data_IF_323571619964
#
_entry.id   IF_323571619964
#
_cell.length_a   1.000
_cell.length_b   1.000
_cell.length_c   1.000
_cell.angle_alpha   90.00
_cell.angle_beta   90.00
_cell.angle_gamma   90.00
#
_symmetry.space_group_name_H-M   'P 1'
#
loop_
_entity.id
_entity.type
_entity.pdbx_description
1 polymer ?
#
# COMPACT_ATOMS: atom_id res chain seq x y z
N UNK A 1 -50.71 15.93 -45.19
CA UNK A 1 -49.52 16.21 -44.18
C UNK A 1 -48.53 15.02 -44.58
N UNK A 2 -46.93 15.42 -44.84
CA UNK A 2 -46.23 13.93 -44.96
C UNK A 2 -45.18 14.40 -43.43
N UNK A 3 -45.65 13.39 -43.22
CA UNK A 3 -44.17 13.79 -41.40
C UNK A 3 -42.73 13.07 -42.19
N UNK A 4 -42.27 14.23 -41.85
CA UNK A 4 -41.01 14.26 -41.47
C UNK A 4 -40.39 12.94 -41.22
N UNK A 5 -39.28 12.01 -41.89
CA UNK A 5 -38.58 10.70 -40.92
C UNK A 5 -37.53 11.60 -40.60
N UNK A 6 -37.51 11.90 -39.44
CA UNK A 6 -35.81 11.98 -39.35
C UNK A 6 -35.04 10.65 -38.96
N UNK A 7 -34.19 11.15 -40.10
CA UNK A 7 -33.20 10.10 -40.03
C UNK A 7 -32.26 9.91 -38.52
N UNK A 8 -32.63 9.19 -37.94
CA UNK A 8 -31.61 8.91 -36.79
C UNK A 8 -30.62 8.45 -37.10
N UNK A 9 -29.67 8.88 -37.66
CA UNK A 9 -28.18 8.73 -37.91
C UNK A 9 -27.39 8.35 -36.19
N UNK A 10 -27.67 6.80 -36.76
CA UNK A 10 -26.75 5.85 -34.91
C UNK A 10 -25.36 6.18 -35.58
N UNK A 11 -24.88 7.50 -35.01
CA UNK A 11 -23.23 7.09 -34.70
C UNK A 11 -23.34 5.97 -34.31
N UNK A 12 -22.64 4.68 -34.43
CA UNK A 12 -22.19 3.26 -34.06
C UNK A 12 -20.72 3.89 -33.39
N UNK A 13 -20.87 3.72 -32.17
CA UNK A 13 -20.07 3.54 -31.04
C UNK A 13 -20.09 4.79 -30.20
N UNK A 14 -20.98 6.06 -30.42
CA UNK A 14 -21.29 7.09 -29.54
C UNK A 14 -22.42 6.62 -28.47
N UNK A 15 -21.99 7.02 -27.33
CA UNK A 15 -22.97 7.49 -26.44
C UNK A 15 -24.00 8.42 -26.14
N UNK A 16 -25.52 8.32 -25.45
CA UNK A 16 -26.54 9.45 -26.28
C UNK A 16 -25.86 10.45 -25.68
N UNK A 17 -24.44 10.98 -24.79
CA UNK A 17 -24.38 12.05 -24.95
C UNK A 17 -23.10 12.61 -25.45
N UNK A 18 -23.15 11.99 -26.88
CA UNK A 18 -21.61 12.41 -27.98
C UNK A 18 -20.39 12.40 -27.61
N UNK A 19 -19.87 10.90 -26.30
CA UNK A 19 -18.79 10.84 -26.54
C UNK A 19 -18.80 9.30 -26.73
N UNK A 20 -17.52 8.84 -26.86
CA UNK A 20 -17.39 7.60 -27.84
C UNK A 20 -17.39 6.63 -26.27
N UNK A 21 -18.00 5.48 -26.43
CA UNK A 21 -18.15 4.56 -25.18
C UNK A 21 -16.67 4.24 -24.82
N UNK A 22 -16.33 3.68 -23.87
CA UNK A 22 -15.25 3.55 -22.93
C UNK A 22 -14.93 2.16 -23.58
N UNK A 23 -14.34 1.75 -24.02
CA UNK A 23 -13.59 0.12 -24.47
C UNK A 23 -14.18 -0.87 -22.87
N UNK A 24 -14.58 -1.61 -23.19
CA UNK A 24 -14.77 -2.49 -21.74
C UNK A 24 -12.67 -2.74 -21.16
N UNK A 25 -12.19 -2.49 -19.95
CA UNK A 25 -10.88 -2.95 -19.51
C UNK A 25 -11.17 -4.63 -19.77
N UNK A 26 -11.73 -5.19 -20.31
CA UNK A 26 -12.04 -7.14 -20.19
C UNK A 26 -10.67 -7.47 -21.05
N UNK A 27 -10.05 -7.70 -20.30
CA UNK A 27 -8.73 -7.61 -21.00
C UNK A 27 -8.85 -9.57 -20.57
N UNK A 28 -7.95 -10.54 -21.29
CA UNK A 28 -7.44 -11.97 -20.79
C UNK A 28 -6.69 -11.79 -19.44
N UNK A 29 -6.99 -12.35 -18.68
CA UNK A 29 -5.88 -12.40 -17.64
C UNK A 29 -4.32 -12.91 -17.86
N UNK A 30 -3.83 -12.02 -17.39
CA UNK A 30 -2.35 -12.07 -17.32
C UNK A 30 -1.87 -13.24 -16.86
N UNK A 31 -0.88 -13.86 -17.28
CA UNK A 31 -0.02 -15.14 -17.14
C UNK A 31 0.13 -15.12 -15.19
N UNK A 32 0.52 -13.74 -14.62
CA UNK A 32 1.27 -13.93 -13.01
C UNK A 32 -0.62 -13.99 -12.27
N UNK A 33 -1.55 -13.24 -13.19
CA UNK A 33 -3.16 -12.99 -12.25
C UNK A 33 -3.43 -14.36 -12.64
N UNK A 34 -3.22 -15.42 -13.14
CA UNK A 34 -4.18 -16.37 -13.63
C UNK A 34 -3.09 -17.86 -12.32
N UNK A 35 -1.79 -17.70 -12.42
CA UNK A 35 -1.40 -18.19 -11.50
C UNK A 35 -1.00 -17.48 -9.98
N UNK A 36 -1.74 -16.58 -9.48
CA UNK A 36 -2.27 -16.12 -8.43
C UNK A 36 -3.64 -16.31 -8.02
N UNK A 37 -4.39 -16.70 -8.83
CA UNK A 37 -5.94 -17.08 -8.81
C UNK A 37 -5.56 -18.54 -8.07
N UNK A 38 -4.96 -19.19 -9.00
CA UNK A 38 -4.73 -20.74 -9.00
C UNK A 38 -4.50 -21.55 -7.96
N UNK A 39 -2.43 -20.60 -7.33
CA UNK A 39 -2.43 -21.12 -6.15
C UNK A 39 -3.64 -20.39 -5.39
N UNK A 40 -4.34 -19.35 -4.66
CA UNK A 40 -5.05 -18.98 -4.14
C UNK A 40 -6.16 -20.07 -3.89
N UNK A 41 -7.00 -20.44 -5.08
CA UNK A 41 -7.71 -21.33 -5.05
C UNK A 41 -7.28 -22.84 -4.08
N UNK A 42 -6.35 -23.44 -4.88
CA UNK A 42 -5.58 -24.47 -4.13
C UNK A 42 -5.32 -24.43 -2.94
N UNK A 43 -4.83 -23.42 -2.15
CA UNK A 43 -4.92 -22.79 -1.14
C UNK A 43 -6.06 -23.27 0.02
N UNK A 44 -6.92 -22.57 -0.74
CA UNK A 44 -8.36 -22.60 0.08
C UNK A 44 -9.34 -24.33 -0.19
N UNK A 45 -9.32 -24.86 -1.01
CA UNK A 45 -9.65 -26.33 -1.39
C UNK A 45 -8.77 -27.11 -0.26
N UNK A 46 -7.46 -26.99 -0.49
CA UNK A 46 -6.49 -27.80 0.74
C UNK A 46 -6.96 -27.48 2.54
N UNK A 47 -7.88 -26.46 2.18
CA UNK A 47 -7.99 -25.93 3.63
C UNK A 47 -7.13 -25.08 4.67
N UNK A 48 -5.75 -24.36 4.07
CA UNK A 48 -4.92 -23.86 4.63
C UNK A 48 -5.01 -22.41 4.80
N UNK A 49 -6.22 -22.13 4.19
CA UNK A 49 -6.81 -20.90 3.94
C UNK A 49 -8.09 -20.68 3.55
N UNK A 50 -8.95 -19.49 4.27
CA UNK A 50 -10.03 -19.09 3.54
C UNK A 50 -10.37 -17.81 3.00
N UNK A 51 -11.40 -17.90 1.67
CA UNK A 51 -11.73 -16.36 1.22
C UNK A 51 -11.44 -15.59 2.40
N UNK A 52 -12.32 -15.69 3.71
CA UNK A 52 -12.37 -14.45 4.55
C UNK A 52 -10.94 -14.30 5.14
N UNK A 53 -10.13 -14.98 5.56
CA UNK A 53 -8.84 -14.76 6.00
C UNK A 53 -7.82 -13.84 5.09
N UNK A 54 -8.31 -14.50 3.51
CA UNK A 54 -7.54 -13.62 2.88
C UNK A 54 -7.87 -12.13 2.49
N UNK A 55 -9.27 -12.03 2.49
CA UNK A 55 -9.97 -10.82 2.67
C UNK A 55 -9.43 -10.33 3.65
N UNK A 56 -9.64 -10.30 4.65
CA UNK A 56 -9.08 -10.06 6.16
C UNK A 56 -8.08 -9.37 6.22
N UNK A 57 -6.68 -10.30 5.46
CA UNK A 57 -5.56 -9.58 5.46
C UNK A 57 -5.06 -8.65 4.32
N UNK A 58 -5.84 -8.83 3.42
CA UNK A 58 -5.40 -7.64 2.39
C UNK A 58 -6.07 -5.99 3.38
N UNK A 59 -7.25 -6.03 3.84
CA UNK A 59 -7.64 -4.72 4.60
C UNK A 59 -6.81 -4.28 5.55
N UNK A 60 -6.27 -5.79 6.22
CA UNK A 60 -5.30 -5.38 6.90
C UNK A 60 -3.65 -4.51 6.24
N UNK A 61 -3.54 -5.46 5.14
CA UNK A 61 -2.25 -4.35 4.71
C UNK A 61 -2.25 -3.05 4.22
N UNK A 62 -3.39 -3.06 3.29
CA UNK A 62 -3.93 -1.44 2.76
C UNK A 62 -4.34 -0.71 4.07
N UNK A 63 -5.01 -0.72 4.99
CA UNK A 63 -4.88 0.23 5.96
C UNK A 63 -3.78 0.73 6.99
N UNK A 64 -2.55 0.18 6.48
CA UNK A 64 -1.17 0.99 6.54
C UNK A 64 -1.39 2.11 6.34
N UNK A 65 -0.70 3.23 7.32
CA UNK A 65 -0.44 4.45 6.85
C UNK A 65 1.15 5.32 7.30
N UNK A 66 1.69 5.45 6.91
CA UNK A 66 3.02 6.30 6.90
C UNK A 66 2.27 7.62 8.17
N UNK A 67 1.64 8.10 8.49
CA UNK A 67 0.95 8.68 9.37
C UNK A 67 1.46 8.66 10.97
N UNK A 68 1.40 7.20 11.22
CA UNK A 68 1.70 6.55 12.63
C UNK A 68 3.28 7.26 12.57
N UNK A 69 4.54 6.34 11.52
CA UNK A 69 5.06 7.10 11.78
C UNK A 69 5.74 8.51 11.68
N UNK A 70 4.65 9.92 11.21
CA UNK A 70 4.59 10.94 11.33
C UNK A 70 4.36 11.36 12.62
N UNK A 71 3.45 11.01 13.11
CA UNK A 71 2.92 11.40 14.59
C UNK A 71 3.93 10.76 15.62
N UNK A 72 4.98 9.97 15.71
CA UNK A 72 6.20 9.94 16.38
C UNK A 72 7.22 10.59 16.24
N UNK A 73 6.96 10.97 15.36
CA UNK A 73 8.31 11.89 14.44
C UNK A 73 7.91 13.26 15.22
N UNK A 74 6.40 13.85 15.33
CA UNK A 74 6.08 15.28 15.59
C UNK A 74 6.12 15.15 17.24
N UNK A 75 5.85 13.95 18.08
CA UNK A 75 5.97 14.09 19.29
C UNK A 75 7.45 14.02 19.93
N UNK A 76 7.97 13.53 18.90
CA UNK A 76 9.82 13.40 19.24
C UNK A 76 10.58 15.19 18.87
N UNK A 77 9.72 15.70 18.03
CA UNK A 77 10.02 17.15 18.59
C UNK A 77 9.78 18.16 19.18
N UNK A 78 8.42 18.05 20.04
CA UNK A 78 7.70 18.92 20.76
C UNK A 78 8.04 18.44 22.41
N UNK A 79 8.54 17.07 22.68
CA UNK A 79 8.93 16.18 23.93
C UNK A 79 10.16 15.67 23.89
N UNK A 80 11.38 16.37 24.26
CA UNK A 80 12.64 15.87 24.55
C UNK A 80 12.91 14.61 25.18
N UNK A 81 12.09 14.89 26.60
CA UNK A 81 11.94 13.14 26.77
C UNK A 81 11.49 11.96 26.36
N UNK A 82 10.72 12.19 25.62
CA UNK A 82 10.23 11.08 24.94
C UNK A 82 11.21 10.53 23.61
N UNK A 83 11.65 12.17 22.46
CA UNK A 83 12.87 11.98 21.96
C UNK A 83 13.93 11.01 22.81
N UNK A 84 14.39 11.40 24.16
CA UNK A 84 15.78 10.32 24.85
C UNK A 84 14.96 9.02 24.56
N UNK A 85 13.97 8.66 25.20
CA UNK A 85 13.08 7.48 25.11
C UNK A 85 13.38 6.55 23.80
N UNK A 86 13.02 7.57 22.60
CA UNK A 86 12.57 6.92 21.06
C UNK A 86 14.03 6.33 20.62
N UNK A 87 15.42 7.34 21.35
CA UNK A 87 16.26 7.00 20.26
C UNK A 87 17.05 5.86 21.10
N UNK A 88 16.84 5.73 22.63
CA UNK A 88 16.97 4.40 23.41
C UNK A 88 16.44 3.31 22.48
N UNK A 89 15.15 3.05 22.52
CA UNK A 89 14.61 1.92 22.00
C UNK A 89 13.39 2.69 21.57
N UNK A 90 13.24 2.57 20.20
CA UNK A 90 12.20 3.12 19.94
C UNK A 90 10.69 2.12 19.65
N UNK A 91 11.08 0.64 19.88
CA UNK A 91 10.09 -0.12 19.82
C UNK A 91 9.17 -0.04 21.14
N UNK A 92 9.56 0.51 22.50
CA UNK A 92 9.09 0.97 23.31
C UNK A 92 8.48 1.82 23.25
N UNK A 93 8.89 2.88 22.64
CA UNK A 93 8.66 4.16 22.59
C UNK A 93 7.49 4.45 21.73
N UNK A 94 7.27 3.84 20.79
CA UNK A 94 6.25 3.92 19.57
C UNK A 94 4.95 3.10 20.37
N UNK A 95 5.09 2.24 21.41
CA UNK A 95 4.29 1.41 21.82
C UNK A 95 3.45 2.35 22.81
N UNK A 96 3.99 2.88 23.56
CA UNK A 96 4.00 4.59 24.08
C UNK A 96 2.36 4.88 23.88
N UNK A 97 2.91 5.01 22.52
CA UNK A 97 1.73 5.80 21.39
C UNK A 97 0.33 4.96 20.68
N UNK A 98 0.92 3.66 21.53
CA UNK A 98 -0.58 2.37 20.97
C UNK A 98 -0.16 2.02 19.16
N UNK A 99 1.05 2.19 19.13
CA UNK A 99 1.44 1.80 17.84
C UNK A 99 2.27 0.26 17.66
N UNK A 100 1.51 -0.59 17.18
CA UNK A 100 2.01 -2.01 17.03
C UNK A 100 2.85 -2.20 16.00
N UNK A 101 4.55 -2.24 16.31
CA UNK A 101 5.29 -2.28 15.27
C UNK A 101 5.94 -4.12 15.02
N UNK A 102 5.09 -4.80 15.66
CA UNK A 102 4.93 -6.38 15.09
C UNK A 102 6.86 -6.57 15.80
N UNK A 103 7.18 -7.91 15.19
CA UNK A 103 8.34 -8.47 15.36
C UNK A 103 9.87 -7.47 15.29
N UNK A 104 9.50 -6.44 14.91
CA UNK A 104 10.65 -5.72 14.25
C UNK A 104 11.56 -5.30 15.07
N UNK A 105 12.85 -5.20 15.40
CA UNK A 105 13.55 -4.43 16.29
C UNK A 105 13.33 -3.12 15.66
N UNK A 106 12.56 -2.15 16.06
CA UNK A 106 12.74 -1.01 15.70
C UNK A 106 14.07 0.28 16.50
N UNK A 107 14.88 0.82 15.56
CA UNK A 107 15.78 1.58 15.58
C UNK A 107 15.77 2.95 15.24
N UNK A 108 15.74 4.07 15.57
CA UNK A 108 15.27 5.32 15.50
C UNK A 108 16.74 5.95 15.52
N UNK A 109 16.77 6.62 14.07
CA UNK A 109 18.31 7.05 14.03
C UNK A 109 17.94 8.81 13.81
N UNK A 110 18.71 9.61 14.69
CA UNK A 110 18.15 10.86 14.31
C UNK A 110 19.30 11.72 12.82
N UNK A 111 18.84 12.68 12.25
CA UNK A 111 19.84 13.80 11.79
C UNK A 111 19.72 14.80 12.40
N UNK A 112 20.88 15.32 12.40
CA UNK A 112 21.72 16.50 12.82
C UNK A 112 21.95 17.60 11.61
N UNK A 113 22.46 18.72 11.92
CA UNK A 113 23.10 19.48 11.19
C UNK A 113 24.13 19.04 10.11
N UNK A 114 25.17 18.10 10.62
CA UNK A 114 26.42 17.66 10.00
C UNK A 114 26.13 15.83 9.72
N UNK A 115 24.88 15.33 9.71
CA UNK A 115 24.87 13.84 9.78
C UNK A 115 22.94 13.75 8.71
N UNK A 116 23.27 13.05 8.19
CA UNK A 116 21.67 12.62 7.36
C UNK A 116 21.61 10.98 7.20
N UNK A 117 20.51 10.48 7.38
CA UNK A 117 20.58 9.09 7.34
C UNK A 117 19.88 8.50 6.13
N UNK A 118 19.85 7.58 6.15
CA UNK A 118 18.84 7.08 4.77
C UNK A 118 19.51 5.20 5.09
N UNK A 119 18.39 4.67 4.40
CA UNK A 119 17.77 3.59 5.06
C UNK A 119 17.02 2.75 3.61
N UNK A 120 17.49 1.38 3.46
CA UNK A 120 18.09 0.66 2.76
C UNK A 120 18.22 -1.25 3.15
N UNK A 121 17.06 -1.72 2.49
CA UNK A 121 17.27 -3.81 2.53
C UNK A 121 18.20 -3.57 0.99
N UNK A 122 19.69 -3.56 1.00
CA UNK A 122 20.13 -4.30 -0.18
C UNK A 122 20.13 -5.32 -0.85
N UNK A 123 19.51 -6.70 0.07
CA UNK A 123 19.32 -7.59 -0.36
C UNK A 123 18.34 -7.83 -0.84
N UNK A 124 16.95 -7.54 -0.58
CA UNK A 124 15.55 -7.39 -0.05
C UNK A 124 14.65 -6.21 -0.18
N UNK A 125 13.65 -5.98 0.46
CA UNK A 125 12.95 -5.24 0.64
C UNK A 125 11.99 -4.30 2.07
N UNK A 126 12.75 -5.26 2.97
CA UNK A 126 12.87 -4.98 4.48
C UNK A 126 12.36 -3.46 4.88
N UNK A 127 10.99 -3.18 5.67
CA UNK A 127 10.55 -2.10 5.75
C UNK A 127 9.55 -1.55 6.82
N UNK A 128 9.48 -0.85 7.69
CA UNK A 128 8.85 -0.84 9.15
C UNK A 128 7.08 -0.77 9.18
N UNK A 129 6.75 -1.42 8.43
CA UNK A 129 5.09 -1.35 7.32
C UNK A 129 3.95 -1.12 8.49
N UNK A 130 4.16 -1.50 10.08
CA UNK A 130 3.28 -1.30 10.77
C UNK A 130 3.54 0.14 11.01
N UNK A 131 4.28 1.03 10.93
CA UNK A 131 4.71 2.27 11.56
C UNK A 131 4.26 3.27 10.28
N UNK A 132 5.09 2.75 8.84
CA UNK A 132 5.46 3.51 8.10
C UNK A 132 4.21 3.29 6.63
N UNK A 133 3.94 2.33 6.54
CA UNK A 133 2.91 1.56 5.61
C UNK A 133 3.82 0.60 4.73
N UNK A 134 3.02 0.51 3.82
CA UNK A 134 3.81 -0.08 1.81
C UNK A 134 5.04 0.42 1.91
N UNK A 135 6.17 -0.07 1.77
CA UNK A 135 7.34 0.37 0.93
C UNK A 135 6.60 0.63 -0.78
N UNK A 136 7.16 1.93 -0.93
CA UNK A 136 6.87 2.06 -2.01
C UNK A 136 7.68 1.52 -3.30
N UNK A 137 7.41 1.34 -4.78
CA UNK A 137 7.74 0.63 -5.36
C UNK A 137 9.10 0.66 -5.65
N UNK A 138 9.50 1.77 -5.70
CA UNK A 138 11.53 2.31 -5.84
C UNK A 138 12.57 1.99 -4.61
N UNK A 139 11.43 2.17 -3.56
CA UNK A 139 12.43 1.16 -2.59
C UNK A 139 12.66 -0.34 -2.51
N UNK A 140 11.61 -0.94 -3.49
CA UNK A 140 12.33 -2.40 -3.73
C UNK A 140 12.64 -3.15 -5.05
N UNK A 141 13.24 -1.55 -5.85
CA UNK A 141 13.77 -2.02 -7.08
C UNK A 141 15.60 -1.92 -7.09
N UNK A 142 16.22 -2.40 -7.76
CA UNK A 142 17.60 -2.73 -7.92
C UNK A 142 18.46 -1.18 -7.73
N UNK A 143 17.89 -0.30 -8.76
CA UNK A 143 18.64 0.82 -8.94
C UNK A 143 18.56 2.31 -7.15
N UNK A 144 17.89 1.78 -6.43
CA UNK A 144 17.60 2.56 -4.81
C UNK A 144 18.50 1.56 -4.20
N UNK A 145 17.97 0.11 -4.18
CA UNK A 145 19.57 -0.62 -3.18
C UNK A 145 20.57 -1.19 -3.57
#
# INVERSE_FOLDING_TARGET
MPHDHHDHFHHEGMSPSGHPYRADNDTPLSYWQRMEIAVRELLVEKGHLTPAEIAAQIEAMDARSPANGAAVVARAWTDPAFKARLLENASEASREMGFDIGPLNLIAVENTADTHNLIVCTLCSCYPRNLLGLPPDWYKTRAYR
#
